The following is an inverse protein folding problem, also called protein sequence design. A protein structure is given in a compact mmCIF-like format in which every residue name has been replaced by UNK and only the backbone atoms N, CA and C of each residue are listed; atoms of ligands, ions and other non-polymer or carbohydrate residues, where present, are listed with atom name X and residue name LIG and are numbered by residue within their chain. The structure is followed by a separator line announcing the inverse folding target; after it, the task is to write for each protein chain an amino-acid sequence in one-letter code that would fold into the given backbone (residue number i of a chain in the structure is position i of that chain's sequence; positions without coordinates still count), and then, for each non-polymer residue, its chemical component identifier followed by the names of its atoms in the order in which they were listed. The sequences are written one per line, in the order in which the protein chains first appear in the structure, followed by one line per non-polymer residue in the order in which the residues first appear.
data_IF_653156253756
#
_entry.id   IF_653156253756
#
_cell.length_a   1.000
_cell.length_b   1.000
_cell.length_c   1.000
_cell.angle_alpha   90.00
_cell.angle_beta   90.00
_cell.angle_gamma   90.00
#
_symmetry.space_group_name_H-M   'P 1'
#
loop_
_entity.id
_entity.type
_entity.pdbx_description
1 polymer ?
#
# COMPACT_ATOMS: atom_id res chain seq x y z
N UNK A 1 50.62 -26.29 -2.95
CA UNK A 1 49.33 -25.91 -3.75
C UNK A 1 48.69 -27.19 -4.52
N UNK A 2 47.56 -27.47 -3.79
CA UNK A 2 46.69 -28.15 -4.08
C UNK A 2 45.62 -27.89 -5.30
N UNK A 3 46.04 -27.76 -6.87
CA UNK A 3 45.44 -27.87 -8.14
C UNK A 3 43.82 -28.22 -7.51
N UNK A 4 42.84 -27.89 -7.15
CA UNK A 4 41.46 -28.61 -7.40
C UNK A 4 41.21 -28.81 -8.67
N UNK A 5 40.28 -30.11 -9.02
CA UNK A 5 39.97 -30.54 -10.59
C UNK A 5 39.03 -29.16 -10.90
N UNK A 6 39.32 -28.95 -12.21
CA UNK A 6 38.59 -28.29 -12.94
C UNK A 6 37.14 -28.75 -12.76
N UNK A 7 36.03 -28.07 -12.46
CA UNK A 7 34.38 -28.91 -12.44
C UNK A 7 33.88 -28.35 -13.41
N UNK A 8 32.79 -30.00 -13.40
CA UNK A 8 32.17 -30.04 -14.67
C UNK A 8 31.76 -28.92 -15.56
N UNK A 9 31.67 -28.39 -16.96
CA UNK A 9 31.07 -27.83 -17.61
C UNK A 9 29.19 -27.94 -17.63
N UNK A 10 29.04 -28.59 -17.51
CA UNK A 10 27.68 -29.72 -17.68
C UNK A 10 27.48 -29.13 -16.27
N UNK A 11 27.69 -29.71 -15.36
CA UNK A 11 26.96 -29.57 -13.85
C UNK A 11 26.78 -27.50 -13.54
N UNK A 12 28.20 -26.56 -13.83
CA UNK A 12 28.20 -25.67 -14.13
C UNK A 12 27.22 -25.08 -14.80
N UNK A 13 26.46 -25.53 -16.09
CA UNK A 13 25.60 -25.09 -16.95
C UNK A 13 24.11 -25.04 -16.33
N UNK A 14 24.06 -26.59 -15.71
CA UNK A 14 22.46 -26.84 -14.88
C UNK A 14 22.08 -25.55 -13.38
N UNK A 15 23.11 -25.71 -12.62
CA UNK A 15 23.53 -25.13 -11.75
C UNK A 15 23.40 -23.38 -11.90
N UNK A 16 23.54 -23.11 -12.92
CA UNK A 16 23.37 -21.28 -13.39
C UNK A 16 22.02 -21.32 -13.62
N UNK A 17 21.31 -22.38 -14.73
CA UNK A 17 20.44 -22.11 -15.19
C UNK A 17 18.75 -22.01 -14.14
N UNK A 18 19.21 -22.68 -13.28
CA UNK A 18 18.55 -22.61 -11.28
C UNK A 18 18.93 -20.93 -10.96
N UNK A 19 19.96 -20.93 -10.62
CA UNK A 19 20.31 -19.86 -10.20
C UNK A 19 21.97 -19.12 -10.31
N UNK A 20 21.86 -18.16 -11.37
CA UNK A 20 23.39 -17.57 -12.10
C UNK A 20 24.31 -17.12 -11.39
N UNK A 21 24.04 -16.57 -10.15
CA UNK A 21 24.83 -16.45 -8.99
C UNK A 21 25.97 -17.71 -8.44
N UNK A 22 24.94 -18.87 -8.19
CA UNK A 22 25.19 -20.03 -7.37
C UNK A 22 25.99 -20.73 -8.86
N UNK A 23 26.31 -20.74 -10.17
CA UNK A 23 26.76 -21.55 -11.18
C UNK A 23 27.98 -20.57 -11.17
N UNK A 24 28.33 -19.40 -10.38
CA UNK A 24 29.54 -18.52 -10.84
C UNK A 24 30.53 -19.00 -9.76
N UNK A 25 29.97 -18.98 -8.37
CA UNK A 25 30.38 -19.89 -6.96
C UNK A 25 30.72 -21.35 -6.99
N UNK A 26 30.12 -22.13 -8.04
CA UNK A 26 30.36 -23.51 -8.48
C UNK A 26 31.64 -23.33 -8.56
N UNK A 27 32.04 -22.81 -9.48
CA UNK A 27 32.97 -22.51 -10.25
C UNK A 27 34.04 -21.52 -9.82
N UNK A 28 34.19 -21.12 -8.95
CA UNK A 28 34.75 -20.65 -7.89
C UNK A 28 35.16 -19.03 -8.00
N UNK A 29 34.28 -18.86 -9.11
CA UNK A 29 34.35 -17.23 -9.15
C UNK A 29 33.87 -16.15 -8.30
N UNK A 30 34.23 -15.73 -7.33
CA UNK A 30 33.58 -15.04 -6.31
C UNK A 30 33.48 -13.67 -6.66
N UNK A 31 34.30 -12.89 -7.43
CA UNK A 31 33.95 -11.72 -7.55
C UNK A 31 33.32 -11.67 -8.96
N UNK A 32 33.28 -12.14 -9.66
CA UNK A 32 32.03 -12.66 -10.95
C UNK A 32 30.54 -12.42 -10.31
N UNK A 33 30.53 -13.59 -9.29
CA UNK A 33 29.42 -13.88 -8.98
C UNK A 33 28.88 -12.74 -7.86
N UNK A 34 30.08 -11.99 -7.31
CA UNK A 34 29.00 -10.63 -6.79
C UNK A 34 29.17 -9.34 -7.23
N UNK A 35 29.47 -9.20 -8.26
CA UNK A 35 29.25 -8.35 -9.47
C UNK A 35 27.93 -8.60 -10.08
N UNK A 36 27.54 -9.78 -10.62
CA UNK A 36 26.52 -9.97 -11.23
C UNK A 36 25.38 -10.54 -10.39
N UNK A 37 25.45 -11.08 -8.75
CA UNK A 37 25.01 -10.44 -7.47
C UNK A 37 24.09 -8.66 -7.28
N UNK A 38 25.16 -8.27 -7.59
CA UNK A 38 24.90 -6.70 -7.34
C UNK A 38 23.91 -6.17 -8.21
N UNK A 39 24.54 -6.54 -9.68
CA UNK A 39 23.37 -6.27 -11.10
C UNK A 39 21.87 -6.86 -10.60
N UNK A 40 21.90 -8.09 -10.79
CA UNK A 40 20.76 -8.98 -10.64
C UNK A 40 19.54 -8.27 -9.50
N UNK A 41 20.49 -8.37 -8.60
CA UNK A 41 20.21 -8.29 -6.92
C UNK A 41 19.60 -6.55 -6.70
N UNK A 42 20.56 -6.19 -7.49
CA UNK A 42 20.30 -4.32 -7.20
C UNK A 42 19.25 -3.84 -8.30
N UNK A 43 19.19 -4.39 -9.65
CA UNK A 43 18.31 -4.56 -10.39
C UNK A 43 16.52 -4.95 -9.68
N UNK A 44 16.53 -5.80 -8.68
CA UNK A 44 14.66 -5.87 -8.57
C UNK A 44 14.72 -5.24 -7.18
N UNK A 45 15.69 -5.01 -6.20
CA UNK A 45 15.63 -4.10 -5.35
C UNK A 45 15.31 -2.21 -6.37
N UNK A 46 15.99 -2.35 -7.31
CA UNK A 46 15.76 -0.88 -8.38
C UNK A 46 14.74 -0.51 -8.50
N UNK A 47 14.20 -1.95 -9.14
CA UNK A 47 12.51 -2.34 -9.84
C UNK A 47 11.77 -2.35 -8.71
N UNK A 48 11.87 -2.76 -7.57
CA UNK A 48 10.94 -2.60 -6.18
C UNK A 48 11.25 -0.99 -5.99
N UNK A 49 12.14 -0.01 -5.50
CA UNK A 49 12.09 0.61 -5.30
C UNK A 49 12.71 1.74 -6.46
N UNK A 50 12.72 2.10 -7.65
CA UNK A 50 13.17 3.30 -8.19
C UNK A 50 11.84 3.04 -9.67
N UNK A 51 10.78 2.12 -9.61
CA UNK A 51 9.53 2.22 -9.43
C UNK A 51 8.62 3.04 -8.57
N UNK A 52 9.55 3.83 -7.68
CA UNK A 52 9.69 4.50 -6.50
C UNK A 52 9.73 6.09 -6.96
N UNK A 53 9.20 7.10 -6.57
CA UNK A 53 9.28 8.12 -5.42
C UNK A 53 8.27 8.59 -4.75
N UNK A 54 8.07 9.07 -3.71
CA UNK A 54 8.87 9.91 -3.31
C UNK A 54 8.51 9.59 -1.42
N UNK A 55 9.42 10.68 -0.76
CA UNK A 55 9.00 10.76 0.52
C UNK A 55 7.72 12.24 1.22
N UNK A 56 6.81 11.80 2.27
CA UNK A 56 6.54 12.92 2.59
C UNK A 56 6.72 12.50 4.43
N UNK A 57 6.67 12.82 4.93
CA UNK A 57 6.40 13.76 6.28
C UNK A 57 6.05 12.75 7.66
N UNK A 58 6.05 11.85 8.20
CA UNK A 58 6.21 11.66 9.89
C UNK A 58 7.03 10.70 10.27
N UNK A 59 8.18 11.49 11.48
CA UNK A 59 9.48 10.86 11.93
C UNK A 59 9.34 9.73 12.46
N UNK A 60 8.50 8.71 12.58
CA UNK A 60 8.50 7.19 13.04
C UNK A 60 8.71 6.24 12.50
N UNK A 61 9.29 6.41 11.00
CA UNK A 61 9.09 4.73 10.26
C UNK A 61 10.62 4.54 10.05
N UNK A 62 11.45 5.59 10.71
CA UNK A 62 12.86 5.42 10.43
C UNK A 62 13.75 4.96 11.93
N UNK A 63 12.76 4.90 12.37
CA UNK A 63 12.98 3.86 13.99
C UNK A 63 13.68 2.36 13.81
N UNK A 64 12.20 1.84 13.04
CA UNK A 64 11.87 0.90 12.67
C UNK A 64 12.79 0.07 11.53
N UNK A 65 12.78 0.97 10.47
CA UNK A 65 13.82 0.66 9.70
C UNK A 65 15.22 0.76 9.73
N UNK A 66 15.35 1.39 10.95
CA UNK A 66 17.18 1.39 11.29
C UNK A 66 17.30 -0.02 12.38
N UNK A 67 16.20 -0.23 12.64
CA UNK A 67 15.94 -1.42 13.68
C UNK A 67 16.03 -2.78 12.75
N UNK A 68 15.00 -2.69 11.74
CA UNK A 68 15.19 -4.04 10.83
C UNK A 68 16.45 -3.92 9.95
N UNK A 69 17.12 -2.62 9.31
CA UNK A 69 18.61 -3.04 9.20
C UNK A 69 19.33 -3.36 10.17
N UNK A 70 19.60 -3.20 11.41
CA UNK A 70 20.31 -3.53 12.37
C UNK A 70 20.11 -5.15 12.42
N UNK A 71 19.10 -5.84 12.48
CA UNK A 71 18.86 -7.03 12.83
C UNK A 71 19.23 -7.79 11.14
N UNK A 72 19.24 -7.06 10.09
CA UNK A 72 19.76 -7.56 8.37
C UNK A 72 20.72 -8.01 9.21
N UNK A 73 21.98 -6.66 9.60
CA UNK A 73 23.34 -6.45 9.71
C UNK A 73 23.87 -8.02 11.02
N UNK A 74 22.88 -8.26 11.72
CA UNK A 74 23.27 -9.52 12.59
C UNK A 74 23.20 -10.56 11.97
N UNK A 75 21.61 -10.94 10.98
CA UNK A 75 21.71 -11.75 10.71
C UNK A 75 22.88 -12.58 9.61
N UNK A 76 22.96 -11.33 9.11
CA UNK A 76 24.79 -10.82 8.28
C UNK A 76 26.13 -11.63 8.84
N UNK A 77 25.90 -11.02 10.40
CA UNK A 77 26.90 -11.41 11.54
C UNK A 77 26.77 -12.90 11.60
N UNK A 78 25.70 -13.42 12.21
CA UNK A 78 25.32 -14.75 12.28
C UNK A 78 25.45 -15.71 11.14
N UNK A 79 25.52 -15.22 10.03
CA UNK A 79 26.46 -16.09 8.43
C UNK A 79 27.61 -16.70 8.48
N UNK A 80 28.20 -14.99 8.73
CA UNK A 80 29.59 -14.90 8.86
C UNK A 80 30.35 -15.53 10.02
N UNK A 81 29.52 -16.28 11.06
CA UNK A 81 29.63 -16.78 12.27
C UNK A 81 30.01 -18.31 11.71
N UNK A 82 28.66 -18.64 10.87
CA UNK A 82 28.46 -19.73 10.72
C UNK A 82 29.67 -19.76 9.36
N UNK A 83 29.64 -19.37 8.85
CA UNK A 83 30.39 -19.61 7.33
C UNK A 83 31.97 -19.68 8.19
N UNK A 84 32.69 -19.65 9.09
CA UNK A 84 33.91 -19.21 9.78
C UNK A 84 34.18 -21.15 10.39
N UNK A 85 32.98 -21.83 10.53
CA UNK A 85 33.10 -23.15 10.58
C UNK A 85 32.79 -23.79 9.19
N UNK A 86 32.68 -23.02 8.24
CA UNK A 86 32.37 -24.32 7.23
C UNK A 86 33.97 -23.66 6.29
N UNK A 87 34.14 -25.18 5.56
CA UNK A 87 35.47 -25.20 5.14
C UNK A 87 35.60 -24.16 4.11
N UNK A 88 36.71 -23.48 4.05
CA UNK A 88 36.98 -22.36 3.42
C UNK A 88 36.25 -22.21 1.73
N UNK A 89 36.60 -23.36 0.93
CA UNK A 89 35.84 -24.07 -0.22
C UNK A 89 34.45 -23.41 -0.33
N UNK A 90 33.77 -23.50 0.54
CA UNK A 90 32.00 -23.55 0.53
C UNK A 90 31.55 -22.09 1.57
N UNK A 91 32.64 -21.58 2.33
CA UNK A 91 32.48 -20.16 3.20
C UNK A 91 31.55 -19.22 2.09
N UNK A 92 32.34 -18.93 1.24
CA UNK A 92 31.89 -17.71 0.35
C UNK A 92 30.68 -17.60 -0.02
N UNK A 93 29.91 -19.10 -0.36
CA UNK A 93 29.15 -19.41 -1.30
C UNK A 93 27.63 -19.01 0.27
N UNK A 94 27.55 -19.74 1.58
CA UNK A 94 26.97 -19.48 2.66
C UNK A 94 27.14 -18.25 2.80
N UNK A 95 28.16 -17.37 2.77
CA UNK A 95 27.89 -15.66 3.03
C UNK A 95 26.86 -15.29 2.24
N UNK A 96 26.90 -15.44 0.73
CA UNK A 96 26.27 -14.90 -0.73
C UNK A 96 25.04 -15.37 -0.12
N UNK A 97 24.10 -16.68 -0.03
CA UNK A 97 22.94 -17.21 0.42
C UNK A 97 22.38 -16.36 1.61
N UNK A 98 23.36 -16.26 2.63
CA UNK A 98 22.52 -15.32 3.81
C UNK A 98 22.53 -14.18 3.49
N UNK A 99 23.31 -13.21 2.88
CA UNK A 99 22.83 -11.95 2.77
C UNK A 99 21.66 -11.93 2.65
N UNK A 100 21.23 -13.08 0.86
CA UNK A 100 19.81 -13.05 -0.34
C UNK A 100 19.20 -13.18 0.50
N UNK A 101 19.21 -14.25 1.61
CA UNK A 101 17.73 -14.47 2.51
C UNK A 101 17.82 -13.64 3.46
N UNK A 102 18.46 -12.88 4.28
CA UNK A 102 18.81 -11.91 5.04
C UNK A 102 17.74 -10.46 4.21
N UNK A 103 18.63 -10.09 3.25
CA UNK A 103 17.83 -9.19 2.47
C UNK A 103 16.00 -9.59 2.22
N UNK A 104 15.66 -11.06 1.59
CA UNK A 104 14.45 -11.11 0.81
C UNK A 104 13.51 -11.24 2.49
N UNK A 105 13.95 -11.94 4.04
CA UNK A 105 13.27 -11.51 5.11
C UNK A 105 12.91 -10.01 5.32
N UNK A 106 13.77 -8.99 5.23
CA UNK A 106 13.80 -8.24 5.52
C UNK A 106 12.80 -7.45 4.09
N UNK A 107 13.04 -7.14 2.93
CA UNK A 107 11.83 -7.25 1.86
C UNK A 107 10.21 -7.31 2.53
N UNK A 108 10.06 -8.69 3.19
CA UNK A 108 9.28 -9.42 3.29
C UNK A 108 8.72 -8.95 5.23
N UNK A 109 9.62 -8.40 5.64
CA UNK A 109 8.75 -8.07 6.91
C UNK A 109 8.60 -6.55 6.77
N UNK A 110 9.40 -5.55 6.26
CA UNK A 110 8.76 -4.03 5.41
C UNK A 110 7.29 -4.38 4.59
N UNK A 111 7.25 -5.30 3.76
CA UNK A 111 5.71 -5.75 3.01
C UNK A 111 4.92 -5.48 4.16
N UNK A 112 5.04 -6.56 5.07
CA UNK A 112 4.19 -7.06 5.43
C UNK A 112 3.71 -6.14 6.81
N UNK A 113 4.64 -5.26 7.46
CA UNK A 113 4.75 -4.34 8.57
C UNK A 113 4.40 -3.17 7.94
N UNK A 114 5.24 -2.53 6.99
CA UNK A 114 5.29 -0.96 6.93
C UNK A 114 4.60 -0.48 6.22
N UNK A 115 4.77 -0.72 4.55
CA UNK A 115 4.26 -0.69 3.67
C UNK A 115 4.00 -1.62 2.56
N UNK A 116 2.73 -1.56 2.03
CA UNK A 116 2.16 -2.45 0.60
C UNK A 116 1.57 -1.83 0.02
N UNK A 117 2.58 -2.29 -0.78
CA UNK A 117 1.70 -1.85 -2.84
C UNK A 117 0.62 -2.42 -3.09
N UNK A 118 -0.73 -2.12 -3.74
CA UNK A 118 -1.74 -1.93 -4.55
C UNK A 118 -1.74 -1.34 -5.53
N UNK A 119 -2.18 -1.53 -6.45
CA UNK A 119 -3.71 -1.25 -7.81
C UNK A 119 -4.58 -1.24 -7.58
N UNK A 120 -5.38 -0.23 -8.43
CA UNK A 120 -6.68 0.14 -8.43
C UNK A 120 -7.02 -0.76 -9.42
N UNK A 121 -8.08 -1.58 -9.60
CA UNK A 121 -8.92 -2.23 -10.48
C UNK A 121 -9.12 -1.55 -11.62
N UNK A 122 -9.87 -2.10 -12.29
CA UNK A 122 -11.17 -1.12 -13.28
C UNK A 122 -12.19 -0.66 -12.97
N UNK A 123 -12.22 -0.58 -11.72
CA UNK A 123 -13.23 0.07 -10.99
C UNK A 123 -12.86 1.59 -10.09
N UNK A 124 -14.02 2.66 -10.81
CA UNK A 124 -13.66 4.41 -10.70
C UNK A 124 -14.18 4.71 -9.07
N UNK A 125 -15.03 4.10 -8.32
CA UNK A 125 -15.41 4.73 -7.24
C UNK A 125 -15.06 5.66 -6.05
N UNK A 126 -13.49 5.33 -6.41
CA UNK A 126 -12.79 6.86 -5.84
C UNK A 126 -12.22 7.75 -6.42
N UNK A 127 -12.67 7.78 -8.05
CA UNK A 127 -12.28 8.40 -8.98
C UNK A 127 -13.27 10.06 -8.40
N UNK A 128 -12.49 11.58 -8.69
CA UNK A 128 -11.07 11.54 -9.39
C UNK A 128 -9.76 11.07 -7.95
N UNK A 129 -9.89 10.80 -7.36
CA UNK A 129 -8.94 10.85 -6.09
C UNK A 129 -7.77 9.66 -6.81
N UNK A 130 -8.68 8.55 -7.04
CA UNK A 130 -7.72 7.64 -7.23
C UNK A 130 -8.38 6.68 -8.67
N UNK A 131 -7.78 6.66 -9.61
CA UNK A 131 -8.27 6.23 -11.12
C UNK A 131 -8.30 5.05 -11.13
N UNK A 132 -8.52 3.95 -12.59
CA UNK A 132 -8.21 2.94 -13.24
C UNK A 132 -6.55 2.86 -13.54
N UNK A 133 -5.80 1.76 -13.45
CA UNK A 133 -4.45 1.72 -13.50
C UNK A 133 -3.21 2.26 -12.65
N UNK A 134 -4.10 3.45 -11.63
CA UNK A 134 -3.18 3.94 -10.48
C UNK A 134 -2.91 2.53 -9.36
N UNK A 135 -1.08 3.16 -9.06
CA UNK A 135 -0.15 1.59 -8.31
C UNK A 135 -0.37 3.00 -7.25
N UNK A 136 -0.61 2.97 -5.66
CA UNK A 136 -0.16 3.06 -4.45
C UNK A 136 -0.23 2.55 -3.29
N UNK A 137 0.69 3.35 -2.75
CA UNK A 137 1.18 2.44 -1.47
C UNK A 137 0.44 3.05 0.01
N UNK A 138 0.04 1.79 0.87
CA UNK A 138 -0.29 1.63 1.95
C UNK A 138 0.44 1.77 2.98
N UNK A 139 0.25 2.60 4.10
CA UNK A 139 0.81 2.45 5.28
C UNK A 139 -0.35 1.86 6.27
N UNK A 140 0.60 0.69 6.79
CA UNK A 140 0.07 -0.34 7.73
C UNK A 140 -0.20 0.32 9.39
N UNK A 141 1.21 1.14 9.26
CA UNK A 141 1.81 1.88 10.62
C UNK A 141 0.80 2.68 10.54
N UNK A 142 0.32 3.32 10.03
CA UNK A 142 -0.35 4.32 10.22
C UNK A 142 -1.66 4.16 11.54
N UNK A 143 -2.49 2.66 11.36
CA UNK A 143 -3.60 2.41 12.58
C UNK A 143 -2.89 1.28 13.40
N UNK A 144 -1.57 1.33 13.67
CA UNK A 144 -1.50 0.09 14.20
C UNK A 144 -1.38 -1.36 13.51
N UNK A 145 -1.44 -2.38 14.11
CA UNK A 145 -1.81 -4.28 13.65
C UNK A 145 -2.56 -4.70 14.19
N UNK A 146 -3.71 -5.03 13.37
CA UNK A 146 -4.80 -6.07 13.26
C UNK A 146 -4.39 -7.86 13.01
N UNK A 147 -5.16 -8.68 12.80
CA UNK A 147 -5.38 -9.77 12.16
C UNK A 147 -5.64 -9.47 10.43
N UNK A 148 -6.04 -8.45 10.48
CA UNK A 148 -6.38 -8.16 9.09
C UNK A 148 -5.58 -7.45 8.51
N UNK A 149 -4.31 -6.73 8.83
CA UNK A 149 -3.34 -6.08 8.68
C UNK A 149 -2.29 -6.63 8.43
N UNK A 150 -2.31 -8.34 8.57
CA UNK A 150 -0.81 -9.08 7.94
C UNK A 150 -1.45 -10.46 7.23
N UNK A 151 -1.16 -10.57 5.86
CA UNK A 151 -1.17 -12.20 5.43
C UNK A 151 -1.28 -13.54 6.10
N UNK A 152 -2.03 -14.04 5.57
CA UNK A 152 -2.31 -15.63 6.17
C UNK A 152 -2.22 -15.82 7.74
N UNK A 153 -2.68 -14.75 8.37
CA UNK A 153 -3.55 -14.75 10.15
C UNK A 153 -1.76 -15.00 10.38
N UNK A 154 -1.09 -14.36 10.57
CA UNK A 154 0.20 -14.36 11.07
C UNK A 154 0.26 -13.60 12.16
N UNK A 155 -0.48 -12.84 12.91
CA UNK A 155 -0.84 -12.24 13.44
C UNK A 155 -2.49 -12.62 14.23
N UNK A 156 -2.33 -13.60 15.33
CA UNK A 156 -3.55 -14.49 15.95
C UNK A 156 -3.84 -13.50 16.84
N UNK A 157 -3.92 -11.85 17.14
CA UNK A 157 -4.16 -10.90 18.09
C UNK A 157 -5.48 -10.54 18.33
N UNK A 158 -6.06 -10.21 19.75
CA UNK A 158 -7.46 -9.65 19.43
C UNK A 158 -6.79 -8.57 19.51
N UNK A 159 -8.13 -7.58 18.95
CA UNK A 159 -7.95 -6.42 18.65
C UNK A 159 -7.22 -5.55 18.02
N UNK A 160 -6.54 -4.55 18.26
CA UNK A 160 -5.28 -3.80 17.35
C UNK A 160 -4.19 -3.26 18.51
N UNK A 161 -2.43 -3.76 17.60
CA UNK A 161 -1.68 -3.25 18.59
C UNK A 161 -1.07 -1.79 18.09
N UNK A 162 -0.51 -0.99 18.81
CA UNK A 162 -0.13 0.18 18.20
C UNK A 162 -0.86 1.31 17.65
N UNK A 163 -2.29 1.17 18.06
CA UNK A 163 -3.11 1.52 17.71
C UNK A 163 -3.43 3.12 17.35
N UNK A 164 -3.51 3.76 16.36
CA UNK A 164 -3.97 5.17 16.29
C UNK A 164 -5.27 5.17 15.12
N UNK A 165 -6.13 6.51 15.96
CA UNK A 165 -7.77 5.75 15.35
C UNK A 165 -7.17 6.98 13.83
N UNK A 166 -7.89 6.18 13.15
CA UNK A 166 -7.80 7.03 11.53
C UNK A 166 -8.64 8.49 11.72
N UNK A 167 -8.37 9.67 11.12
CA UNK A 167 -8.92 10.77 11.36
C UNK A 167 -9.85 10.85 9.67
N UNK A 168 -10.84 11.82 9.92
CA UNK A 168 -11.73 12.06 9.57
C UNK A 168 -11.05 12.72 7.81
N UNK A 169 -11.56 12.23 6.59
CA UNK A 169 -10.58 12.35 5.27
C UNK A 169 -10.03 11.48 5.17
N UNK A 170 -9.58 10.50 5.76
CA UNK A 170 -8.35 9.55 5.77
C UNK A 170 -9.11 8.74 4.37
N UNK A 171 -8.22 8.16 3.28
CA UNK A 171 -8.40 7.14 2.41
C UNK A 171 -8.06 5.66 2.74
N UNK A 172 -8.54 4.93 3.35
CA UNK A 172 -8.28 4.02 3.80
C UNK A 172 -8.38 2.30 2.61
N UNK A 173 -8.09 1.47 3.40
CA UNK A 173 -8.23 0.09 2.40
C UNK A 173 -8.38 -1.01 3.42
N UNK A 174 -9.04 -1.72 3.38
CA UNK A 174 -10.35 -2.34 4.65
C UNK A 174 -10.96 -3.92 4.10
N UNK A 175 -10.33 -4.85 4.60
CA UNK A 175 -11.61 -6.23 4.29
C UNK A 175 -12.47 -6.55 4.35
N UNK A 176 -13.47 -6.56 3.93
CA UNK A 176 -15.02 -6.85 4.22
C UNK A 176 -14.85 -8.50 4.63
N UNK A 177 -16.03 -8.67 5.50
CA UNK A 177 -16.30 -9.76 6.15
C UNK A 177 -15.84 -10.93 5.20
N UNK A 178 -16.62 -10.79 3.91
CA UNK A 178 -16.41 -11.81 2.59
C UNK A 178 -14.80 -12.12 2.46
N UNK A 179 -14.04 -11.19 2.66
CA UNK A 179 -12.67 -10.77 2.65
C UNK A 179 -12.04 -10.11 1.05
N UNK A 180 -13.19 -9.24 0.60
CA UNK A 180 -13.00 -9.02 -0.18
C UNK A 180 -12.36 -7.18 0.42
N UNK A 181 -10.83 -6.76 -0.63
CA UNK A 181 -10.37 -5.82 -0.07
C UNK A 181 -10.86 -4.48 -0.66
N UNK A 182 -11.36 -3.34 -0.01
CA UNK A 182 -12.19 -2.32 -0.52
C UNK A 182 -11.29 -0.98 -0.23
N UNK A 183 -11.33 0.27 -1.26
CA UNK A 183 -10.81 1.47 -1.05
C UNK A 183 -11.49 2.40 -0.92
N UNK A 184 -11.90 3.33 0.38
CA UNK A 184 -12.66 4.38 0.48
C UNK A 184 -12.08 5.32 1.44
N UNK A 185 -13.17 6.34 1.30
CA UNK A 185 -12.94 7.44 2.74
C UNK A 185 -13.79 7.56 3.59
N UNK A 186 -12.76 7.25 4.73
CA UNK A 186 -13.83 8.15 5.99
C UNK A 186 -14.59 9.44 6.13
N UNK A 187 -15.44 9.32 6.31
CA UNK A 187 -17.05 10.40 6.35
C UNK A 187 -17.07 10.58 7.46
N UNK A 188 -17.46 8.98 7.78
CA UNK A 188 -18.00 9.50 9.51
C UNK A 188 -17.29 8.94 10.70
N UNK A 189 -17.21 9.93 11.60
CA UNK A 189 -16.19 8.88 12.89
C UNK A 189 -17.50 8.23 14.00
N UNK A 190 -16.76 7.51 14.99
CA UNK A 190 -17.82 6.68 15.79
C UNK A 190 -19.10 7.61 16.59
N UNK A 191 -19.62 7.35 16.70
CA UNK A 191 -21.01 8.11 17.42
C UNK A 191 -21.91 9.26 16.86
N UNK A 192 -21.32 9.53 15.53
CA UNK A 192 -21.81 10.64 14.37
C UNK A 192 -23.01 10.33 13.79
N UNK A 193 -23.64 11.01 13.61
CA UNK A 193 -24.91 11.02 12.61
C UNK A 193 -24.77 11.04 11.15
N UNK A 194 -24.79 10.49 9.98
CA UNK A 194 -24.56 11.05 9.05
C UNK A 194 -25.22 10.35 8.10
N UNK A 195 -26.15 11.17 7.21
CA UNK A 195 -27.32 11.67 6.25
C UNK A 195 -26.61 12.35 4.89
N UNK A 196 -27.58 11.92 3.56
CA UNK A 196 -27.38 12.76 2.44
C UNK A 196 -28.49 12.95 2.40
N UNK A 197 -28.35 14.35 2.17
CA UNK A 197 -30.01 14.72 1.47
C UNK A 197 -29.54 15.82 0.77
N UNK A 198 -30.76 15.46 -0.75
CA UNK A 198 -30.19 15.94 -2.11
C UNK A 198 -28.81 16.04 -2.84
N UNK A 199 -27.98 15.09 -2.35
CA UNK A 199 -26.51 14.86 -3.10
C UNK A 199 -25.45 15.75 -1.87
N UNK A 200 -26.30 16.19 -0.91
CA UNK A 200 -24.85 16.80 0.34
C UNK A 200 -24.68 16.03 1.47
N UNK A 201 -23.28 16.02 1.53
CA UNK A 201 -22.90 15.09 3.17
C UNK A 201 -23.58 15.60 4.50
N UNK A 202 -24.36 14.90 5.07
CA UNK A 202 -24.59 15.71 6.28
C UNK A 202 -23.68 15.24 7.73
N UNK A 203 -23.11 15.65 8.42
CA UNK A 203 -22.59 15.18 9.42
C UNK A 203 -22.97 15.87 11.07
N UNK A 204 -23.84 15.03 11.81
CA UNK A 204 -24.51 15.85 12.50
C UNK A 204 -25.37 16.72 12.54
N UNK A 205 -26.44 16.17 11.07
CA UNK A 205 -27.18 17.66 10.85
C UNK A 205 -27.04 18.56 10.22
N UNK A 206 -24.98 18.78 10.32
CA UNK A 206 -24.66 20.06 9.71
C UNK A 206 -24.44 19.57 8.02
N UNK A 207 -24.48 20.29 7.06
CA UNK A 207 -24.43 19.93 5.67
C UNK A 207 -22.53 20.30 5.65
N UNK A 208 -22.54 19.16 5.05
CA UNK A 208 -21.17 18.95 4.22
C UNK A 208 -20.07 20.53 3.08
N UNK A 209 -19.47 21.35 3.28
CA UNK A 209 -19.69 22.43 2.34
C UNK A 209 -19.28 21.97 1.18
N UNK A 210 -19.86 22.30 0.20
CA UNK A 210 -19.84 21.79 -1.46
C UNK A 210 -19.22 22.79 -1.97
N UNK A 211 -18.47 22.83 -3.07
CA UNK A 211 -17.98 24.11 -4.03
C UNK A 211 -18.11 23.35 -5.43
N UNK A 212 -18.91 23.73 -6.48
CA UNK A 212 -18.76 23.50 -8.13
C UNK A 212 -17.06 23.51 -8.24
N UNK A 213 -16.43 22.20 -8.66
CA UNK A 213 -15.30 22.44 -9.35
C UNK A 213 -14.90 22.47 -10.85
N UNK A 214 -13.65 22.23 -11.05
CA UNK A 214 -13.43 22.05 -12.75
C UNK A 214 -14.36 20.69 -13.18
N UNK A 215 -15.10 20.95 -14.16
CA UNK A 215 -15.65 20.06 -15.17
C UNK A 215 -14.74 18.47 -15.06
N UNK A 216 -14.40 17.35 -14.68
CA UNK A 216 -13.82 16.07 -14.82
C UNK A 216 -14.04 15.36 -16.07
N UNK A 217 -13.19 15.37 -16.90
CA UNK A 217 -12.94 14.44 -18.31
C UNK A 217 -13.17 13.24 -17.83
N UNK A 218 -14.16 12.46 -17.18
CA UNK A 218 -13.61 10.68 -17.36
C UNK A 218 -12.89 10.07 -18.27
N UNK A 219 -12.50 9.52 -17.89
CA UNK A 219 -10.97 8.70 -19.11
C UNK A 219 -11.96 7.53 -19.78
N UNK A 220 -13.10 6.77 -18.94
CA UNK A 220 -13.56 5.52 -18.92
C UNK A 220 -14.68 5.40 -19.87
N UNK A 221 -15.14 6.84 -20.31
CA UNK A 221 -16.24 6.22 -21.63
C UNK A 221 -15.73 6.64 -23.23
N UNK A 222 -16.06 6.05 -24.36
CA UNK A 222 -15.86 5.98 -25.14
C UNK A 222 -16.77 7.03 -25.84
N UNK A 223 -17.30 7.91 -24.62
CA UNK A 223 -17.61 9.38 -25.07
C UNK A 223 -16.98 10.09 -23.98
N UNK A 224 -16.49 10.79 -24.09
CA UNK A 224 -16.49 12.61 -23.38
C UNK A 224 -16.73 13.26 -22.85
N UNK A 225 -18.13 12.56 -21.84
CA UNK A 225 -18.67 13.32 -21.12
C UNK A 225 -18.14 14.18 -20.03
N UNK A 226 -18.00 15.17 -20.15
CA UNK A 226 -17.57 16.12 -18.83
C UNK A 226 -18.51 16.42 -17.65
N UNK A 227 -18.52 15.17 -16.50
CA UNK A 227 -19.36 14.86 -15.07
C UNK A 227 -18.28 16.09 -14.29
N UNK A 228 -20.02 16.17 -13.56
CA UNK A 228 -19.60 17.67 -12.53
C UNK A 228 -18.82 17.15 -11.54
N UNK A 229 -18.08 17.60 -11.18
CA UNK A 229 -17.00 17.74 -9.56
C UNK A 229 -17.11 18.97 -9.03
N UNK A 230 -16.87 18.52 -7.87
CA UNK A 230 -17.22 19.16 -6.83
C UNK A 230 -16.34 19.01 -5.43
N UNK A 231 -15.81 20.05 -5.22
CA UNK A 231 -14.97 20.43 -3.61
C UNK A 231 -15.46 19.98 -2.68
N UNK A 232 -15.58 18.88 -1.68
CA UNK A 232 -16.50 18.81 -0.58
C UNK A 232 -15.18 19.14 0.66
N UNK A 233 -15.31 20.14 1.31
CA UNK A 233 -14.83 20.11 2.71
C UNK A 233 -15.16 20.09 4.01
N UNK A 234 -15.02 19.09 4.61
CA UNK A 234 -15.14 18.25 5.80
C UNK A 234 -14.96 18.93 7.04
N UNK A 235 -15.54 18.89 8.66
CA UNK A 235 -15.63 19.92 9.23
C UNK A 235 -14.18 19.89 9.54
N UNK A 236 -13.22 19.51 9.94
CA UNK A 236 -11.88 19.56 10.30
C UNK A 236 -11.02 20.47 8.92
N UNK A 237 -11.90 20.99 8.05
CA UNK A 237 -10.86 21.95 7.18
C UNK A 237 -10.36 21.02 6.21
N UNK A 238 -10.48 19.48 6.15
CA UNK A 238 -9.87 19.07 5.28
C UNK A 238 -10.68 18.99 3.88
N UNK A 239 -10.36 18.67 2.32
CA UNK A 239 -10.68 19.06 1.32
C UNK A 239 -10.66 18.12 0.49
N UNK A 240 -11.69 17.56 -0.43
CA UNK A 240 -11.28 16.74 -1.75
C UNK A 240 -12.13 16.69 -2.77
N UNK A 241 -11.93 16.09 -3.83
CA UNK A 241 -12.95 16.30 -4.53
C UNK A 241 -13.44 14.91 -5.02
N UNK A 242 -15.05 15.30 -5.49
CA UNK A 242 -16.01 14.30 -5.64
C UNK A 242 -16.68 14.27 -6.81
N UNK A 243 -17.10 13.36 -7.51
CA UNK A 243 -18.17 13.58 -8.85
C UNK A 243 -19.67 12.79 -8.01
N UNK A 244 -20.50 13.72 -8.95
CA UNK A 244 -21.69 13.31 -8.93
C UNK A 244 -21.91 13.38 -10.60
N UNK A 245 -22.26 12.02 -11.06
CA UNK A 245 -22.48 11.49 -12.39
C UNK A 245 -23.88 11.46 -12.49
N UNK A 246 -25.03 11.26 -11.60
CA UNK A 246 -26.21 11.43 -11.85
C UNK A 246 -27.21 12.27 -11.11
N UNK A 247 -28.16 12.87 -11.56
CA UNK A 247 -28.89 13.69 -10.82
C UNK A 247 -29.81 12.84 -9.90
N UNK A 248 -29.99 13.15 -8.49
CA UNK A 248 -31.10 12.11 -7.68
C UNK A 248 -30.42 10.64 -7.72
N UNK A 249 -29.27 10.47 -7.51
CA UNK A 249 -28.81 9.03 -7.52
C UNK A 249 -29.31 8.60 -6.27
N UNK A 250 -29.65 7.13 -6.29
CA UNK A 250 -30.36 6.43 -4.84
C UNK A 250 -29.25 6.64 -3.97
N UNK A 251 -27.85 7.14 -4.01
CA UNK A 251 -27.02 7.68 -3.02
C UNK A 251 -27.14 9.55 -2.20
N UNK A 252 -28.51 9.81 -3.27
CA UNK A 252 -28.64 11.15 -2.83
C UNK A 252 -29.00 11.89 -1.98
N UNK A 253 -29.91 11.01 -1.35
CA UNK A 253 -31.35 11.12 -0.20
C UNK A 253 -30.60 9.59 0.64
N UNK A 254 -30.33 9.58 1.56
CA UNK A 254 -30.39 8.34 2.67
C UNK A 254 -31.40 8.69 3.67
N UNK A 255 -31.33 7.89 4.64
CA UNK A 255 -32.14 7.77 5.97
C UNK A 255 -30.81 8.38 6.78
N UNK A 256 -31.21 8.86 7.88
CA UNK A 256 -29.87 9.02 9.09
C UNK A 256 -29.90 8.00 9.55
N UNK A 257 -28.04 7.73 9.94
CA UNK A 257 -27.72 6.62 9.59
C UNK A 257 -26.48 7.45 11.50
N UNK A 258 -26.59 6.61 12.57
CA UNK A 258 -25.83 6.63 13.47
C UNK A 258 -24.59 5.46 13.66
N UNK A 259 -23.02 6.39 13.71
CA UNK A 259 -22.24 5.48 13.18
C UNK A 259 -21.89 4.72 14.73
N UNK A 260 -21.52 3.06 14.49
CA UNK A 260 -21.41 2.29 15.70
C UNK A 260 -19.97 3.12 16.37
N UNK A 261 -19.76 2.64 17.69
CA UNK A 261 -18.80 2.60 18.37
C UNK A 261 -17.35 1.71 17.93
N UNK A 262 -16.71 2.56 17.94
CA UNK A 262 -15.18 1.43 16.99
C UNK A 262 -15.77 0.97 15.52
N UNK A 263 -16.11 1.90 14.87
CA UNK A 263 -16.47 1.64 13.57
C UNK A 263 -16.64 3.21 12.58
N UNK A 264 -16.78 2.66 11.44
CA UNK A 264 -16.26 4.16 10.51
C UNK A 264 -17.62 3.95 9.26
N UNK A 265 -18.03 5.37 8.89
CA UNK A 265 -18.58 5.45 7.89
C UNK A 265 -18.18 6.09 6.32
N UNK A 266 -17.89 5.24 5.74
CA UNK A 266 -16.73 5.47 4.35
C UNK A 266 -17.83 5.63 3.22
N UNK A 267 -17.26 6.12 2.29
CA UNK A 267 -17.67 6.59 1.30
C UNK A 267 -16.65 6.69 -0.17
N UNK A 268 -17.39 6.29 -1.09
CA UNK A 268 -16.52 6.51 -2.27
C UNK A 268 -16.51 7.87 -2.97
N UNK A 269 -15.31 8.50 -3.47
CA UNK A 269 -15.53 9.89 -4.00
C UNK A 269 -16.11 9.83 -5.35
N UNK A 270 -16.15 8.93 -5.94
CA UNK A 270 -17.36 8.89 -6.80
C UNK A 270 -18.44 8.54 -6.55
N UNK A 271 -19.62 9.67 -5.78
CA UNK A 271 -20.83 8.97 -5.43
C UNK A 271 -21.70 7.80 -5.88
N UNK A 272 -21.62 8.33 -7.39
CA UNK A 272 -22.44 7.78 -7.68
C UNK A 272 -22.13 6.64 -8.78
N UNK A 273 -20.71 5.69 -8.59
CA UNK A 273 -20.10 4.64 -8.97
C UNK A 273 -19.61 3.79 -7.80
N UNK A 274 -20.02 4.06 -6.28
CA UNK A 274 -19.55 3.65 -5.03
C UNK A 274 -20.59 3.08 -4.38
N UNK A 275 -20.30 1.03 -4.20
CA UNK A 275 -20.70 0.75 -3.26
C UNK A 275 -19.80 0.48 -2.18
N UNK A 276 -20.78 1.67 -0.96
CA UNK A 276 -20.08 2.18 0.01
C UNK A 276 -21.28 2.01 1.37
N UNK A 277 -20.95 2.41 2.40
CA UNK A 277 -21.57 2.74 3.86
C UNK A 277 -22.99 3.05 3.45
N UNK A 278 -23.24 3.86 2.46
CA UNK A 278 -24.67 4.42 2.44
C UNK A 278 -25.71 2.99 1.63
N UNK A 279 -24.96 1.67 1.16
CA UNK A 279 -25.47 0.56 0.53
C UNK A 279 -25.28 -0.23 1.33
N UNK A 280 -24.92 -1.60 0.47
CA UNK A 280 -24.53 -2.75 1.34
C UNK A 280 -23.43 -3.03 1.60
N UNK A 281 -22.47 -2.37 2.11
CA UNK A 281 -20.95 -2.06 2.79
C UNK A 281 -21.33 -2.18 4.45
N UNK A 282 -22.27 -1.14 4.86
CA UNK A 282 -22.53 -0.79 5.70
C UNK A 282 -21.26 -0.17 6.51
N UNK A 283 -20.91 0.30 7.71
CA UNK A 283 -19.72 0.88 8.56
C UNK A 283 -18.96 -0.14 8.64
N UNK A 284 -17.77 0.51 8.64
CA UNK A 284 -16.49 -0.44 8.59
C UNK A 284 -15.56 -0.60 10.20
N UNK A 285 -15.35 -1.79 10.55
CA UNK A 285 -15.17 -1.81 11.84
C UNK A 285 -13.61 -1.38 11.86
N UNK A 286 -12.70 -1.20 12.85
CA UNK A 286 -11.88 -0.49 13.35
C UNK A 286 -10.68 -1.25 12.75
N UNK A 287 -11.13 -2.63 13.28
CA UNK A 287 -10.11 -3.72 13.01
C UNK A 287 -10.03 -4.55 11.56
N UNK A 288 -11.16 -4.63 10.79
CA UNK A 288 -10.74 -4.84 9.71
C UNK A 288 -10.06 -3.64 8.64
N UNK A 289 -9.61 -2.16 9.33
CA UNK A 289 -8.69 -1.70 8.52
C UNK A 289 -7.26 -2.09 8.34
N UNK A 290 -6.96 -2.10 6.85
CA UNK A 290 -5.48 -2.98 6.99
C UNK A 290 -4.50 -1.71 6.89
N UNK A 291 -4.87 -0.25 6.58
CA UNK A 291 -4.03 0.66 6.36
C UNK A 291 -4.00 1.73 5.81
N UNK A 292 -3.66 3.08 5.95
CA UNK A 292 -4.02 4.50 5.08
C UNK A 292 -2.90 4.71 3.51
N UNK A 293 -4.01 4.63 2.90
CA UNK A 293 -3.20 4.98 1.01
C UNK A 293 -2.82 6.51 1.42
N UNK A 294 -1.17 6.13 0.93
CA UNK A 294 -0.52 7.63 1.56
C UNK A 294 -0.14 8.17 0.26
N UNK A 295 -0.40 7.72 -1.03
CA UNK A 295 0.30 8.23 -2.28
C UNK A 295 0.27 6.92 -3.41
N UNK A 296 0.19 7.75 -4.31
CA UNK A 296 0.14 7.03 -5.90
C UNK A 296 1.92 7.20 -6.43
N UNK A 297 2.38 6.48 -7.27
CA UNK A 297 3.42 6.12 -7.57
C UNK A 297 3.73 6.03 -9.15
N UNK A 298 2.56 5.51 -9.22
CA UNK A 298 2.42 5.05 -11.07
C UNK A 298 1.12 4.94 -11.07
N UNK A 299 1.01 5.12 -12.72
CA UNK A 299 -0.39 4.67 -13.32
C UNK A 299 0.38 4.10 -14.81
N UNK A 300 -0.64 2.78 -14.65
CA UNK A 300 -0.46 1.89 -15.53
C UNK A 300 -1.03 2.49 -17.46
N UNK A 301 -1.75 3.16 -17.30
CA UNK A 301 -2.76 3.67 -18.38
C UNK A 301 -2.02 5.06 -19.22
N UNK A 302 -1.07 5.36 -18.34
CA UNK A 302 -0.13 6.64 -18.50
C UNK A 302 -0.84 8.09 -18.45
N UNK A 303 -1.73 8.09 -17.60
CA UNK A 303 -3.15 8.96 -17.03
C UNK A 303 -1.70 10.21 -15.92
N UNK A 304 -1.80 11.07 -16.28
CA UNK A 304 -0.78 12.00 -15.37
C UNK A 304 -1.78 11.95 -13.79
N UNK A 305 -1.04 11.81 -12.53
CA UNK A 305 -0.90 11.69 -11.62
C UNK A 305 -0.02 12.76 -10.85
N UNK A 306 0.77 13.68 -11.45
CA UNK A 306 0.92 14.85 -10.67
C UNK A 306 0.17 15.36 -9.41
N UNK A 307 -0.65 15.65 -9.76
CA UNK A 307 -1.50 17.04 -9.40
C UNK A 307 -2.40 15.89 -8.16
N UNK A 308 -2.62 14.43 -7.88
CA UNK A 308 -2.72 13.78 -7.13
C UNK A 308 -1.84 12.43 -6.19
N UNK A 309 -0.59 13.08 -6.51
CA UNK A 309 0.47 11.59 -6.02
C UNK A 309 0.12 11.67 -4.25
N UNK A 310 -0.29 12.81 -4.02
CA UNK A 310 -0.80 13.12 -2.32
C UNK A 310 -2.20 12.79 -2.37
N UNK A 311 -2.49 11.25 -1.59
CA UNK A 311 -3.58 11.12 -1.44
C UNK A 311 -4.20 11.69 0.05
N UNK A 312 -3.35 12.20 0.70
CA UNK A 312 -3.76 12.85 2.13
C UNK A 312 -4.37 14.56 1.64
N UNK A 313 -5.37 14.71 1.87
CA UNK A 313 -6.61 15.29 1.95
C UNK A 313 -5.44 16.86 2.78
N UNK A 314 -6.36 17.77 1.38
CA UNK A 314 -5.43 18.97 1.65
C UNK A 314 -6.25 19.59 2.57
N UNK A 315 -5.84 20.67 3.68
CA UNK A 315 -6.02 21.54 4.65
C UNK A 315 -6.09 22.76 3.80
N UNK A 316 -7.36 22.83 4.27
CA UNK A 316 -7.60 24.78 4.04
C UNK A 316 -6.85 25.48 5.04
N UNK A 317 -6.56 26.61 4.62
CA UNK A 317 -5.84 27.65 5.43
C UNK A 317 -7.35 28.45 5.98
#
# INVERSE_FOLDING_TARGET
MTHSKPRSPISTFFISMVEPVAGLLWIGRGKLALATAILLYGTIIGVSYFGWPAFSTNAYPNKIFVELVIKGIIGVGICLLIASHVPKRYSNGFIVSGVIVSLMLLALCIRTFVFQPFNVPATTSMAPTLVMGDYFVVSKSAYGYSSHSVPFGLLPIQGRVFSTEPERGDVVTFNSDDGVAFIKRIVGLPGETIQTIDGVLHIDGTPVKMELGTPYSMYEARNSSAVAQYRETLPNGVYYNVLSLVDNSVGDNTGPYVVPDGQYFVMGDNRDNSDDSRFSLGTVPFENLIGKVVRIFWNSEGIDYSDRQSVIPKQGT
#
